data_IF_084917568018
#
_entry.id   IF_084917568018
#
_cell.length_a   1.000
_cell.length_b   1.000
_cell.length_c   1.000
_cell.angle_alpha   90.00
_cell.angle_beta   90.00
_cell.angle_gamma   90.00
#
_symmetry.space_group_name_H-M   'P 1'
#
loop_
_entity.id
_entity.type
_entity.pdbx_description
1 polymer ?
#
# COMPACT_ATOMS: atom_id res chain seq x y z
N UNK A 1 15.29 -15.08 -2.20
CA UNK A 1 14.45 -13.71 -1.48
C UNK A 1 13.35 -13.60 -2.20
N UNK A 2 11.97 -12.79 -1.33
CA UNK A 2 10.90 -12.72 -2.27
C UNK A 2 10.60 -10.96 -1.95
N UNK A 3 9.96 -10.40 -2.71
CA UNK A 3 9.83 -8.83 -3.11
C UNK A 3 8.40 -8.87 -3.23
N UNK A 4 7.88 -10.24 -3.34
CA UNK A 4 5.96 -10.03 -3.41
C UNK A 4 5.20 -11.32 -2.37
N UNK A 5 4.64 -10.81 -1.64
CA UNK A 5 3.92 -12.06 -1.03
C UNK A 5 2.45 -11.87 -0.99
N UNK A 6 1.95 -13.06 -1.80
CA UNK A 6 0.28 -13.31 -2.25
C UNK A 6 -0.33 -14.23 -0.84
N UNK A 7 -1.32 -13.35 -0.47
CA UNK A 7 -1.69 -13.90 0.63
C UNK A 7 -3.49 -14.69 0.22
N UNK A 8 -3.59 -15.96 0.88
CA UNK A 8 -4.70 -16.55 0.16
C UNK A 8 -5.33 -16.14 0.46
N UNK A 9 -6.03 -15.28 1.56
CA UNK A 9 -7.32 -14.55 1.94
C UNK A 9 -6.87 -13.18 2.92
N UNK A 10 -8.17 -12.56 2.77
CA UNK A 10 -7.78 -11.70 3.68
C UNK A 10 -7.12 -11.00 5.38
N UNK A 11 -7.90 -12.14 5.46
CA UNK A 11 -7.67 -12.49 7.11
C UNK A 11 -6.38 -12.90 7.28
N UNK A 12 -5.28 -13.63 6.14
CA UNK A 12 -3.91 -13.67 6.90
C UNK A 12 -2.76 -12.35 6.45
N UNK A 13 -3.67 -11.69 5.00
CA UNK A 13 -3.51 -10.25 4.56
C UNK A 13 -3.20 -9.24 5.99
N UNK A 14 -4.27 -9.20 6.33
CA UNK A 14 -4.55 -8.21 7.66
C UNK A 14 -4.25 -8.77 8.63
N UNK A 15 -3.50 -10.03 9.18
CA UNK A 15 -2.56 -9.77 10.45
C UNK A 15 -1.19 -9.89 10.17
N UNK A 16 -0.88 -10.26 9.18
CA UNK A 16 0.82 -10.02 8.80
C UNK A 16 0.57 -8.35 8.58
N UNK A 17 -0.35 -7.83 8.10
CA UNK A 17 0.00 -6.29 8.21
C UNK A 17 -0.02 -5.44 9.86
N UNK A 18 -0.93 -5.85 10.69
CA UNK A 18 -1.14 -5.59 12.07
C UNK A 18 0.01 -6.18 12.73
N UNK A 19 0.72 -7.18 12.55
CA UNK A 19 2.17 -7.83 13.27
C UNK A 19 3.16 -7.44 12.64
N UNK A 20 2.80 -6.92 11.17
CA UNK A 20 4.34 -5.72 11.11
C UNK A 20 4.18 -4.54 11.56
N UNK A 21 3.22 -3.96 11.67
CA UNK A 21 3.32 -2.06 12.22
C UNK A 21 2.99 -2.24 13.73
N UNK A 22 2.27 -3.43 14.40
CA UNK A 22 2.34 -3.16 15.33
C UNK A 22 3.09 -4.01 16.62
N UNK A 23 4.05 -5.19 16.12
CA UNK A 23 4.84 -5.85 16.44
C UNK A 23 6.47 -5.85 15.79
N UNK A 24 6.39 -6.14 15.16
CA UNK A 24 7.89 -5.88 14.56
C UNK A 24 8.19 -4.13 14.04
N UNK A 25 7.12 -3.46 14.47
CA UNK A 25 7.68 -1.84 14.00
C UNK A 25 8.39 -1.61 12.85
N UNK A 26 7.39 -1.98 11.54
CA UNK A 26 7.48 -1.72 10.57
C UNK A 26 6.68 -0.52 10.11
N UNK A 27 7.67 0.36 9.11
CA UNK A 27 6.49 1.39 8.40
C UNK A 27 6.30 0.67 7.08
N UNK A 28 4.87 1.12 6.83
CA UNK A 28 4.16 0.12 6.13
C UNK A 28 3.14 1.92 4.96
N UNK A 29 2.84 1.65 3.82
CA UNK A 29 2.30 2.15 3.26
C UNK A 29 1.16 1.15 2.29
N UNK A 30 -0.02 1.53 2.12
CA UNK A 30 -1.04 1.13 1.33
C UNK A 30 -2.12 1.66 0.50
N UNK A 31 -1.76 0.94 -0.43
CA UNK A 31 -2.52 1.79 -1.54
C UNK A 31 -4.19 0.69 -2.38
N UNK A 32 -5.04 1.23 -2.85
CA UNK A 32 -5.70 -0.02 -3.63
C UNK A 32 -5.73 0.32 -4.88
N UNK A 33 -5.34 -0.39 -5.80
CA UNK A 33 -4.95 -0.63 -7.09
C UNK A 33 -5.66 -1.70 -7.94
N UNK A 34 -5.74 -1.14 -9.33
CA UNK A 34 -6.65 -1.75 -9.98
C UNK A 34 -7.93 -0.95 -11.39
N UNK A 35 -7.82 -0.18 -10.24
CA UNK A 35 -9.13 1.53 -10.77
C UNK A 35 -8.94 2.11 -11.06
N UNK A 36 -8.96 2.84 -11.80
CA UNK A 36 -9.18 3.98 -13.10
C UNK A 36 -7.50 4.54 -12.23
N UNK A 37 -7.37 5.43 -11.15
CA UNK A 37 -6.82 6.14 -10.10
C UNK A 37 -6.39 5.37 -8.77
N UNK A 38 -5.00 5.18 -8.26
CA UNK A 38 -4.54 4.84 -6.77
C UNK A 38 -5.80 5.55 -5.91
N UNK A 39 -6.17 4.80 -4.69
CA UNK A 39 -6.88 5.09 -4.22
C UNK A 39 -6.30 4.78 -2.50
N UNK A 40 -5.96 5.76 -2.05
CA UNK A 40 -5.34 5.85 -0.41
C UNK A 40 -6.54 5.56 1.07
N UNK A 41 -6.41 4.25 1.35
CA UNK A 41 -7.26 3.95 1.86
C UNK A 41 -7.29 3.86 3.65
N UNK A 42 -7.25 4.80 4.49
CA UNK A 42 -6.56 4.30 5.80
C UNK A 42 -7.36 4.13 6.99
N UNK A 43 -6.62 3.05 7.39
CA UNK A 43 -6.88 2.49 8.90
C UNK A 43 -7.26 3.46 10.20
N UNK A 44 -8.45 3.26 11.01
CA UNK A 44 -8.64 4.26 12.29
C UNK A 44 -7.07 4.06 13.24
N UNK A 45 -6.51 3.11 13.06
CA UNK A 45 -5.63 2.49 13.75
C UNK A 45 -4.26 2.85 13.43
N UNK A 46 -4.49 3.29 12.02
CA UNK A 46 -3.10 3.79 11.63
C UNK A 46 -2.21 5.13 12.04
N UNK A 47 -1.04 4.98 12.28
CA UNK A 47 -0.24 6.18 12.50
C UNK A 47 -0.15 7.12 11.47
N UNK A 48 0.73 8.55 11.45
CA UNK A 48 0.64 10.04 10.53
C UNK A 48 1.43 9.34 9.76
N UNK A 49 2.31 8.78 10.14
CA UNK A 49 3.56 8.34 8.99
C UNK A 49 2.57 7.15 7.92
N UNK A 50 2.15 6.38 8.59
CA UNK A 50 1.62 5.30 7.25
C UNK A 50 0.47 5.73 6.60
N UNK A 51 0.00 6.92 7.14
CA UNK A 51 -1.44 7.76 5.85
C UNK A 51 -0.06 8.56 5.22
N UNK A 52 0.92 9.08 5.96
CA UNK A 52 1.69 9.78 4.70
C UNK A 52 2.06 9.06 3.72
N UNK A 53 2.78 7.97 3.94
CA UNK A 53 3.78 6.52 3.15
C UNK A 53 2.72 6.35 2.12
N UNK A 54 1.21 6.15 2.08
CA UNK A 54 0.51 5.52 1.56
C UNK A 54 -0.10 7.08 0.68
N UNK A 55 -0.02 8.37 0.76
CA UNK A 55 -0.22 9.03 -0.21
C UNK A 55 1.00 9.33 -1.06
N UNK A 56 2.31 9.09 -0.06
CA UNK A 56 3.33 9.63 -1.49
C UNK A 56 3.35 8.17 -2.53
N UNK A 57 2.91 6.87 -1.81
CA UNK A 57 2.75 5.79 -2.64
C UNK A 57 1.79 6.14 -3.80
N UNK A 58 0.66 6.32 -3.87
CA UNK A 58 -0.66 6.59 -4.53
C UNK A 58 0.16 8.05 -5.73
N UNK A 59 0.71 8.78 -5.42
CA UNK A 59 1.11 9.84 -6.19
C UNK A 59 2.42 9.14 -6.93
N UNK A 60 3.32 8.56 -6.63
CA UNK A 60 4.19 7.79 -7.05
C UNK A 60 3.47 6.50 -8.10
N UNK A 61 2.53 6.19 -7.77
CA UNK A 61 2.31 5.16 -8.93
C UNK A 61 1.00 5.76 -9.60
N UNK A 62 0.28 6.75 -9.50
CA UNK A 62 -0.41 7.79 -10.44
C UNK A 62 0.55 8.17 -11.60
N UNK A 63 1.79 8.93 -10.85
CA UNK A 63 2.78 9.53 -12.02
C UNK A 63 3.14 8.49 -12.76
N UNK A 64 3.60 6.83 -12.25
CA UNK A 64 4.11 6.03 -13.42
C UNK A 64 2.78 5.77 -14.29
N UNK A 65 1.71 5.51 -14.08
CA UNK A 65 0.44 5.15 -14.74
C UNK A 65 0.41 6.36 -16.09
N UNK A 66 0.21 7.42 -15.65
CA UNK A 66 0.68 8.58 -16.82
C UNK A 66 1.79 8.13 -17.79
N UNK A 67 3.26 8.60 -17.22
CA UNK A 67 4.18 7.59 -17.92
C UNK A 67 3.94 6.79 -19.06
N UNK A 68 3.49 6.03 -18.16
CA UNK A 68 3.18 4.65 -19.12
C UNK A 68 2.11 4.53 -20.41
N UNK A 69 1.10 5.47 -19.81
CA UNK A 69 0.10 6.04 -21.05
C UNK A 69 0.60 6.92 -21.87
N UNK A 70 1.66 7.32 -21.99
CA UNK A 70 2.41 8.58 -22.70
C UNK A 70 3.37 7.80 -23.59
N UNK A 71 3.74 6.33 -23.21
CA UNK A 71 5.03 5.78 -23.71
C UNK A 71 4.39 4.56 -24.90
N UNK A 72 3.05 4.70 -24.83
CA UNK A 72 2.34 3.64 -25.52
C UNK A 72 1.43 3.99 -26.97
#
# INVERSE_FOLDING_TARGET
>A
EADILIFPNIETANTFYKSVTLLAGGRCAAIVMGSSAPIVLSSRADDDDTKFYSIILAALMAARKRHAKESG
#
